data_IF_009993703601
#
_entry.id   IF_009993703601
#
_cell.length_a   1.000
_cell.length_b   1.000
_cell.length_c   1.000
_cell.angle_alpha   90.00
_cell.angle_beta   90.00
_cell.angle_gamma   90.00
#
_symmetry.space_group_name_H-M   'P 1'
#
loop_
_entity.id
_entity.type
_entity.pdbx_description
1 polymer ?
#
# COMPACT_ATOMS: atom_id res chain seq x y z
N UNK A 1 13.52 18.77 -51.60
CA UNK A 1 12.34 19.19 -50.61
C UNK A 1 11.57 18.18 -50.23
N UNK A 2 11.23 17.15 -50.79
CA UNK A 2 9.91 16.40 -50.23
C UNK A 2 10.64 15.65 -49.03
N UNK A 3 11.90 15.11 -49.47
CA UNK A 3 12.76 14.18 -48.03
C UNK A 3 12.38 14.75 -46.90
N UNK A 4 12.96 16.14 -47.02
CA UNK A 4 13.03 17.32 -45.39
C UNK A 4 11.95 17.44 -45.03
N UNK A 5 10.99 17.47 -45.94
CA UNK A 5 9.53 18.09 -45.34
C UNK A 5 8.52 16.85 -44.68
N UNK A 6 9.04 15.68 -45.24
CA UNK A 6 8.74 14.21 -44.42
C UNK A 6 9.02 14.12 -43.21
N UNK A 7 10.63 14.37 -42.92
CA UNK A 7 11.58 14.50 -41.92
C UNK A 7 11.53 15.37 -40.90
N UNK A 8 10.85 16.64 -41.56
CA UNK A 8 10.02 17.60 -40.48
C UNK A 8 8.92 17.63 -39.80
N UNK A 9 8.07 17.11 -40.90
CA UNK A 9 6.84 16.37 -40.20
C UNK A 9 6.57 14.61 -39.59
N UNK A 10 7.49 14.15 -39.64
CA UNK A 10 8.27 13.14 -38.20
C UNK A 10 8.70 13.15 -37.22
N UNK A 11 9.30 14.28 -37.24
CA UNK A 11 9.97 14.92 -35.90
C UNK A 11 8.74 15.90 -35.59
N UNK A 12 7.53 16.72 -36.15
CA UNK A 12 6.46 16.99 -35.50
C UNK A 12 5.23 16.28 -34.25
N UNK A 13 5.66 14.94 -34.82
CA UNK A 13 4.44 14.11 -34.41
C UNK A 13 5.41 12.99 -33.53
N UNK A 14 6.73 13.43 -33.11
CA UNK A 14 6.98 13.04 -31.75
C UNK A 14 5.99 13.54 -30.52
N UNK A 15 4.98 12.53 -30.25
CA UNK A 15 4.48 13.28 -29.12
C UNK A 15 4.87 12.98 -27.80
N UNK A 16 4.96 13.69 -26.93
CA UNK A 16 5.71 13.06 -25.85
C UNK A 16 5.32 12.41 -25.35
N UNK A 17 5.74 10.95 -25.05
CA UNK A 17 5.38 9.65 -24.67
C UNK A 17 5.73 10.26 -22.90
N UNK A 18 4.52 10.57 -22.26
CA UNK A 18 3.84 10.91 -21.10
C UNK A 18 4.37 9.10 -20.31
N UNK A 19 5.45 8.78 -20.21
CA UNK A 19 5.65 7.57 -19.74
C UNK A 19 5.36 7.79 -17.70
N UNK A 20 4.82 6.99 -17.28
CA UNK A 20 4.36 7.18 -15.82
C UNK A 20 5.66 6.85 -15.16
N UNK A 21 6.12 8.10 -14.79
CA UNK A 21 7.34 7.44 -13.89
C UNK A 21 7.23 8.15 -12.57
N UNK A 22 7.90 7.76 -11.51
CA UNK A 22 8.10 7.59 -10.39
C UNK A 22 8.01 9.08 -9.48
N UNK A 23 7.03 9.68 -9.00
CA UNK A 23 7.21 11.40 -8.28
C UNK A 23 8.05 10.78 -7.12
N UNK A 24 8.33 12.60 -6.93
CA UNK A 24 9.43 12.39 -5.62
C UNK A 24 8.54 12.61 -4.59
N UNK A 25 8.64 11.57 -3.77
CA UNK A 25 7.69 11.65 -2.17
C UNK A 25 6.48 10.92 -2.51
N UNK A 26 6.30 10.27 -3.42
CA UNK A 26 4.88 9.97 -3.48
C UNK A 26 4.61 8.56 -2.65
N UNK A 27 3.82 8.56 -2.01
CA UNK A 27 3.20 7.79 -0.92
C UNK A 27 2.18 6.95 -1.89
N UNK A 28 1.85 6.92 -2.42
CA UNK A 28 0.70 5.70 -3.22
C UNK A 28 1.59 4.93 -4.75
N UNK A 29 0.86 4.25 -5.25
CA UNK A 29 1.61 3.84 -6.36
C UNK A 29 1.54 4.69 -7.85
N UNK A 30 1.81 4.14 -8.68
CA UNK A 30 1.53 4.87 -9.81
C UNK A 30 0.22 4.67 -10.58
N UNK A 31 -0.10 5.26 -11.55
CA UNK A 31 -1.34 5.52 -12.09
C UNK A 31 -1.44 3.68 -12.81
N UNK A 32 -2.39 3.09 -12.57
CA UNK A 32 -2.66 1.76 -12.80
C UNK A 32 -3.18 1.36 -14.18
N UNK A 33 -2.11 0.62 -15.19
CA UNK A 33 -2.47 0.65 -16.55
C UNK A 33 -3.31 -0.95 -16.11
N UNK A 34 -3.47 -1.72 -15.71
CA UNK A 34 -4.04 -3.12 -15.74
C UNK A 34 -4.96 -3.01 -14.50
N UNK A 35 -6.47 -4.09 -14.53
CA UNK A 35 -7.05 -4.04 -13.50
C UNK A 35 -6.56 -4.76 -12.05
N UNK A 36 -5.93 -5.61 -12.54
CA UNK A 36 -5.20 -5.88 -11.50
C UNK A 36 -4.29 -4.86 -10.22
N UNK A 37 -3.46 -4.29 -11.34
CA UNK A 37 -3.22 -2.93 -10.65
C UNK A 37 -4.27 -1.96 -9.91
N UNK A 38 -5.40 -2.06 -10.48
CA UNK A 38 -6.59 -0.74 -10.00
C UNK A 38 -6.93 -1.73 -8.41
N UNK A 39 -6.65 -2.68 -8.73
CA UNK A 39 -7.51 -3.89 -7.25
C UNK A 39 -6.40 -3.54 -6.27
N UNK A 40 -4.55 -3.58 -6.24
CA UNK A 40 -4.11 -3.26 -5.54
C UNK A 40 -3.71 -2.50 -5.00
N UNK A 41 -3.68 -1.18 -5.93
CA UNK A 41 -3.99 0.32 -5.56
C UNK A 41 -5.03 0.39 -4.24
N UNK A 42 -6.23 -0.03 -4.85
CA UNK A 42 -7.55 0.14 -3.89
C UNK A 42 -7.08 -0.76 -2.88
N UNK A 43 -6.50 -1.67 -2.52
CA UNK A 43 -6.19 -3.03 -1.17
C UNK A 43 -5.48 -1.69 -0.65
N UNK A 44 -4.28 -1.04 -1.05
CA UNK A 44 -3.41 -0.10 -0.74
C UNK A 44 -3.81 1.19 -0.10
N UNK A 45 -4.41 1.48 -0.53
CA UNK A 45 -4.56 3.14 -0.18
C UNK A 45 -6.22 2.80 0.55
N UNK A 46 -7.13 2.00 0.39
CA UNK A 46 -8.32 2.31 1.16
C UNK A 46 -8.03 1.57 2.57
N UNK A 47 -7.84 0.18 2.31
CA UNK A 47 -7.58 -0.25 4.09
C UNK A 47 -6.26 -0.56 4.35
N UNK A 48 -5.51 -0.75 3.51
CA UNK A 48 -3.70 -1.14 4.54
C UNK A 48 -3.16 0.30 4.59
N UNK A 49 -2.76 1.49 3.59
CA UNK A 49 -2.62 2.27 4.56
C UNK A 49 -3.77 2.82 5.60
N UNK A 50 -4.35 3.46 5.68
CA UNK A 50 -5.36 4.25 6.91
C UNK A 50 -5.19 2.98 8.04
N UNK A 51 -4.98 1.65 7.77
CA UNK A 51 -4.87 0.78 9.29
C UNK A 51 -3.49 1.14 9.45
N UNK A 52 -2.21 1.36 9.06
CA UNK A 52 -0.97 1.11 9.06
C UNK A 52 -0.93 2.55 10.11
N UNK A 53 -1.21 3.39 9.26
CA UNK A 53 -2.04 5.01 10.20
C UNK A 53 -2.61 5.26 11.20
N UNK A 54 -3.21 4.77 11.50
CA UNK A 54 -4.00 4.48 12.36
C UNK A 54 -3.58 4.12 13.86
N UNK A 55 -2.35 2.32 13.33
CA UNK A 55 -2.64 1.89 14.42
C UNK A 55 -0.49 2.75 14.88
N UNK A 56 -0.05 3.58 13.67
CA UNK A 56 1.19 4.40 13.99
C UNK A 56 0.53 5.51 14.95
N UNK A 57 -0.22 5.90 14.96
CA UNK A 57 -0.97 7.12 15.50
C UNK A 57 -1.28 6.76 16.23
N UNK A 58 -2.02 5.48 16.89
CA UNK A 58 -2.18 5.33 18.29
C UNK A 58 -1.30 4.93 19.15
N UNK A 59 -0.08 4.27 18.63
CA UNK A 59 1.44 3.76 19.16
C UNK A 59 2.07 5.19 19.78
N UNK A 60 2.18 6.21 18.44
CA UNK A 60 2.56 7.28 18.95
C UNK A 60 1.57 7.90 20.10
N UNK A 61 0.34 8.77 20.09
CA UNK A 61 -0.37 8.72 21.59
C UNK A 61 -0.12 8.23 22.83
N UNK A 62 -0.30 6.83 22.45
CA UNK A 62 0.12 5.91 23.75
C UNK A 62 1.81 6.36 24.53
N UNK A 63 2.88 6.73 23.40
CA UNK A 63 4.19 6.90 24.18
C UNK A 63 3.79 8.43 24.43
N UNK A 64 3.33 9.21 24.13
CA UNK A 64 3.23 11.13 24.38
C UNK A 64 2.47 10.42 25.75
N UNK A 65 1.57 9.96 26.25
CA UNK A 65 0.78 9.64 27.25
C UNK A 65 1.40 8.88 28.26
N UNK A 66 2.08 8.13 28.02
CA UNK A 66 3.29 7.83 29.16
C UNK A 66 3.90 8.30 29.56
N UNK A 67 4.81 9.20 28.55
CA UNK A 67 5.90 10.22 28.93
C UNK A 67 5.31 11.31 29.60
N UNK A 68 3.96 11.73 29.29
CA UNK A 68 3.31 12.80 30.32
C UNK A 68 2.91 12.73 31.11
N UNK A 69 1.98 11.75 31.18
CA UNK A 69 1.68 11.37 32.39
C UNK A 69 2.07 10.39 33.61
N UNK A 70 3.14 9.55 33.54
CA UNK A 70 4.02 8.69 34.19
C UNK A 70 5.14 9.05 34.44
N UNK A 71 5.27 10.49 34.16
CA UNK A 71 6.98 11.23 34.64
C UNK A 71 7.05 11.58 35.96
N UNK A 72 8.51 10.94 36.34
CA UNK A 72 8.97 11.23 38.11
C UNK A 72 8.12 12.10 38.31
N UNK A 73 8.30 13.49 38.32
CA UNK A 73 7.86 14.39 38.81
C UNK A 73 6.13 14.84 39.30
N UNK A 74 5.08 13.67 38.30
CA UNK A 74 3.85 13.42 38.36
C UNK A 74 3.36 12.82 39.19
N UNK A 75 4.10 11.24 39.00
CA UNK A 75 3.70 10.30 39.66
C UNK A 75 5.48 9.61 40.39
N UNK A 76 5.30 10.27 41.78
CA UNK A 76 6.32 9.77 42.59
C UNK A 76 6.04 8.64 43.07
N UNK A 77 5.33 8.01 43.11
CA UNK A 77 5.02 6.47 43.74
C UNK A 77 4.32 5.82 42.46
N UNK A 78 5.09 5.35 41.74
CA UNK A 78 4.66 4.49 40.74
C UNK A 78 3.95 2.94 41.08
N UNK A 79 2.62 2.56 40.34
CA UNK A 79 2.32 1.21 40.99
C UNK A 79 2.94 -0.05 40.45
N UNK A 80 3.17 -1.00 41.46
CA UNK A 80 3.85 -2.15 41.50
C UNK A 80 3.15 -2.91 41.00
N UNK A 81 2.19 -2.86 40.00
CA UNK A 81 1.15 -3.95 39.66
C UNK A 81 1.86 -4.18 37.72
N UNK A 82 2.50 -5.40 37.51
CA UNK A 82 3.37 -5.72 36.55
C UNK A 82 2.22 -6.37 35.35
N UNK A 83 1.40 -6.99 35.79
CA UNK A 83 0.44 -7.19 35.07
C UNK A 83 -1.08 -7.68 35.14
N UNK A 84 -1.63 -7.68 33.65
CA UNK A 84 -3.05 -7.55 33.56
C UNK A 84 -3.43 -8.10 32.52
N UNK A 85 -3.85 -9.61 32.70
CA UNK A 85 -4.69 -10.47 31.49
C UNK A 85 -5.20 -9.90 30.69
N UNK A 86 -6.79 -9.22 31.08
CA UNK A 86 -7.59 -8.83 29.98
C UNK A 86 -6.39 -7.20 28.84
N UNK A 87 -5.70 -6.58 29.60
CA UNK A 87 -4.90 -6.08 28.59
C UNK A 87 -3.94 -6.94 27.80
N UNK A 88 -3.57 -7.84 28.07
CA UNK A 88 -3.06 -9.07 27.67
C UNK A 88 -3.50 -9.62 26.13
N UNK A 89 -4.94 -10.37 26.85
CA UNK A 89 -5.84 -10.87 25.78
C UNK A 89 -6.39 -9.83 24.29
N UNK A 90 -6.68 -8.37 24.83
CA UNK A 90 -6.66 -7.14 24.24
C UNK A 90 -5.83 -7.17 22.97
N UNK A 91 -4.97 -6.93 23.12
CA UNK A 91 -3.15 -6.89 22.59
C UNK A 91 -2.78 -7.82 21.67
N UNK A 92 -3.67 -9.67 22.21
CA UNK A 92 -2.97 -10.11 21.29
C UNK A 92 -4.56 -10.59 20.21
N UNK A 93 -5.56 -10.23 20.71
CA UNK A 93 -6.94 -10.73 19.83
C UNK A 93 -6.49 -9.25 18.69
N UNK A 94 -6.55 -8.34 19.34
CA UNK A 94 -6.52 -7.23 18.21
C UNK A 94 -5.86 -6.91 17.43
N UNK A 95 -4.51 -7.02 17.10
CA UNK A 95 -3.87 -7.49 15.92
C UNK A 95 -4.09 -8.78 14.62
N UNK A 96 -4.60 -9.77 15.59
CA UNK A 96 -4.99 -11.24 14.91
C UNK A 96 -6.43 -10.87 14.07
N UNK A 97 -7.38 -10.38 14.92
CA UNK A 97 -8.47 -9.66 14.01
C UNK A 97 -8.36 -8.57 13.23
N UNK A 98 -7.87 -7.65 13.13
CA UNK A 98 -7.22 -7.01 11.72
C UNK A 98 -5.91 -7.76 10.90
N UNK A 99 -5.31 -8.63 11.31
CA UNK A 99 -4.57 -10.01 10.08
C UNK A 99 -5.98 -10.61 9.06
N UNK A 100 -6.73 -11.03 9.58
CA UNK A 100 -8.10 -11.73 9.38
C UNK A 100 -8.95 -11.22 8.35
N UNK A 101 -9.39 -9.91 8.85
CA UNK A 101 -9.84 -9.35 8.16
C UNK A 101 -9.33 -8.39 6.79
N UNK A 102 -7.75 -8.36 6.97
CA UNK A 102 -6.93 -8.29 5.81
C UNK A 102 -6.91 -9.34 5.18
N UNK A 103 -6.91 -10.71 5.21
CA UNK A 103 -6.49 -11.60 4.66
C UNK A 103 -7.50 -12.12 4.02
N UNK A 104 -8.60 -11.57 3.65
CA UNK A 104 -10.01 -11.90 2.72
C UNK A 104 -9.74 -10.89 1.68
N UNK A 105 -9.54 -9.82 1.63
CA UNK A 105 -9.42 -8.97 0.38
C UNK A 105 -7.80 -8.93 -0.39
N UNK A 106 -7.09 -9.20 0.52
CA UNK A 106 -5.55 -9.42 0.07
C UNK A 106 -4.85 -10.98 -0.66
N UNK A 107 -6.15 -12.34 -0.20
CA UNK A 107 -6.08 -13.33 -1.01
C UNK A 107 -6.86 -13.05 -2.36
N UNK A 108 -7.63 -12.09 -2.19
CA UNK A 108 -8.97 -11.95 -3.64
C UNK A 108 -7.86 -11.61 -5.14
N UNK A 109 -6.91 -10.68 -4.74
CA UNK A 109 -6.09 -9.52 -5.17
C UNK A 109 -4.94 -10.89 -5.63
N UNK A 110 -4.29 -11.96 -4.52
CA UNK A 110 -3.41 -12.67 -5.03
C UNK A 110 -3.99 -14.31 -6.14
N UNK A 111 -5.26 -14.33 -5.93
CA UNK A 111 -6.23 -15.19 -6.82
C UNK A 111 -6.37 -14.39 -8.42
N UNK A 112 -6.50 -13.26 -8.26
CA UNK A 112 -6.27 -12.47 -9.64
C UNK A 112 -5.23 -12.07 -10.30
N UNK A 113 -4.29 -12.55 -9.82
CA UNK A 113 -2.84 -12.63 -10.39
C UNK A 113 -2.28 -14.08 -10.96
N UNK A 114 -3.48 -15.18 -10.40
CA UNK A 114 -3.09 -16.46 -10.84
C UNK A 114 -3.89 -16.66 -11.64
N UNK A 115 -4.66 -16.00 -12.08
CA UNK A 115 -5.68 -16.32 -13.63
C UNK A 115 -4.79 -16.00 -15.17
N UNK A 116 -4.14 -17.62 -15.13
CA UNK A 116 -3.33 -17.59 -16.49
C UNK A 116 -4.51 -17.37 -17.66
N UNK A 117 -3.93 -16.07 -18.55
CA UNK A 117 -5.09 -16.06 -19.44
C UNK A 117 -4.48 -17.34 -20.93
N UNK A 118 -5.50 -17.79 -21.21
CA UNK A 118 -5.37 -19.30 -22.06
C UNK A 118 -4.81 -18.63 -23.48
N UNK A 119 -4.67 -17.21 -23.36
CA UNK A 119 -3.71 -16.62 -24.85
C UNK A 119 -2.23 -16.91 -24.85
N UNK A 120 -1.99 -17.36 -22.98
CA UNK A 120 -0.46 -17.19 -22.95
C UNK A 120 0.22 -18.53 -23.62
N UNK A 121 -0.15 -19.65 -24.26
CA UNK A 121 0.22 -20.78 -25.04
C UNK A 121 1.05 -20.69 -26.06
N UNK A 122 1.24 -19.38 -26.81
CA UNK A 122 2.06 -19.88 -27.65
C UNK A 122 2.91 -18.74 -28.30
N UNK A 123 2.95 -17.46 -27.50
CA UNK A 123 4.53 -16.98 -27.88
C UNK A 123 4.61 -15.65 -27.19
N UNK A 124 6.38 -16.38 -26.10
CA UNK A 124 6.80 -15.62 -25.41
C UNK A 124 7.06 -14.22 -25.20
N UNK A 125 6.94 -13.43 -26.06
CA UNK A 125 7.00 -12.22 -26.76
C UNK A 125 6.12 -10.81 -26.66
N UNK A 126 4.66 -11.69 -26.58
CA UNK A 126 3.61 -10.36 -26.24
C UNK A 126 2.78 -10.70 -25.31
N UNK A 127 3.53 -9.45 -24.66
CA UNK A 127 2.86 -9.01 -22.85
C UNK A 127 1.50 -8.41 -23.31
N UNK A 128 0.48 -9.54 -23.37
CA UNK A 128 -0.52 -9.25 -23.51
C UNK A 128 -1.72 -9.14 -21.93
N UNK A 129 -1.60 -8.28 -21.35
CA UNK A 129 -2.11 -8.25 -20.08
C UNK A 129 -3.58 -8.70 -20.27
N UNK A 130 -4.28 -9.23 -19.92
CA UNK A 130 -5.60 -9.81 -20.04
C UNK A 130 -6.41 -8.90 -18.72
#
# INVERSE_FOLDING_TARGET
MKKFIITLLTSLISLPAFANQPEKWQLSFQEPASQTMRDIVWFHDYMLLPIIVAISAFVLFLMLYVMVRFRESRNPNPSKRTHNVAVEIIWTLVPCLILIVMAVPSFKVLYSQDTICLLYTSDAADEVQC
#
